data_IF_339975294383
#
_entry.id   IF_339975294383
#
_cell.length_a   1.000
_cell.length_b   1.000
_cell.length_c   1.000
_cell.angle_alpha   90.00
_cell.angle_beta   90.00
_cell.angle_gamma   90.00
#
_symmetry.space_group_name_H-M   'P 1'
#
loop_
_entity.id
_entity.type
_entity.pdbx_description
1 polymer ?
#
# COMPACT_ATOMS: atom_id res chain seq x y z
N UNK A 1 4.22 -5.50 45.20
CA UNK A 1 4.73 -5.50 44.03
C UNK A 1 3.76 -5.60 42.64
N UNK A 2 2.94 -4.48 42.68
CA UNK A 2 1.83 -3.93 41.85
C UNK A 2 2.28 -3.95 40.37
N UNK A 3 2.05 -4.92 39.42
CA UNK A 3 1.77 -5.17 38.13
C UNK A 3 0.97 -3.84 37.78
N UNK A 4 0.96 -2.97 37.19
CA UNK A 4 0.12 -1.94 36.60
C UNK A 4 0.22 -2.48 35.01
N UNK A 5 -1.55 -2.45 35.36
CA UNK A 5 -2.06 -3.17 33.71
C UNK A 5 -2.36 -1.01 33.00
N UNK A 6 -1.34 -0.95 32.04
CA UNK A 6 -1.73 0.31 31.15
C UNK A 6 -2.38 -0.31 30.10
N UNK A 7 -3.70 0.17 30.31
CA UNK A 7 -4.47 0.47 29.32
C UNK A 7 -4.27 1.94 28.43
N UNK A 8 -4.32 1.57 27.20
CA UNK A 8 -4.20 2.09 26.03
C UNK A 8 -5.52 2.68 25.76
N UNK A 9 -5.95 4.08 25.93
CA UNK A 9 -6.44 4.65 25.62
C UNK A 9 -6.13 5.19 24.65
N UNK A 10 -6.87 5.10 23.22
CA UNK A 10 -6.34 5.52 22.33
C UNK A 10 -7.24 6.94 22.28
N UNK A 11 -6.49 8.10 21.61
CA UNK A 11 -7.23 9.33 21.82
C UNK A 11 -7.18 10.00 20.59
N UNK A 12 -8.34 10.58 20.25
CA UNK A 12 -8.93 11.06 18.81
C UNK A 12 -8.49 12.01 17.44
N UNK A 13 -6.92 11.89 17.55
CA UNK A 13 -6.61 12.38 16.04
C UNK A 13 -5.68 11.23 15.26
N UNK A 14 -5.06 10.25 16.26
CA UNK A 14 -5.11 8.91 15.58
C UNK A 14 -6.26 8.16 15.07
N UNK A 15 -7.10 8.24 15.47
CA UNK A 15 -8.79 7.40 15.24
C UNK A 15 -9.31 8.18 14.12
N UNK A 16 -9.15 8.78 12.85
CA UNK A 16 -9.22 9.44 11.62
C UNK A 16 -7.82 9.05 10.73
N UNK A 17 -6.72 8.28 10.87
CA UNK A 17 -5.93 7.53 10.18
C UNK A 17 -5.41 6.62 10.32
N UNK A 18 -5.61 6.19 11.59
CA UNK A 18 -4.87 4.62 12.00
C UNK A 18 -6.39 3.88 12.46
N UNK A 19 -7.45 4.87 12.52
CA UNK A 19 -9.04 3.90 12.59
C UNK A 19 -9.31 3.24 11.36
N UNK A 20 -8.27 3.00 10.39
CA UNK A 20 -8.76 2.14 9.70
C UNK A 20 -8.29 0.18 9.73
N UNK A 21 -7.24 0.27 11.12
CA UNK A 21 -6.86 -1.07 11.21
C UNK A 21 -7.64 -1.56 12.76
N UNK A 22 -9.13 -2.23 12.73
CA UNK A 22 -9.22 -2.50 13.96
C UNK A 22 -8.61 -4.04 14.37
N UNK A 23 -8.02 -4.13 15.58
CA UNK A 23 -7.19 -5.00 15.98
C UNK A 23 -7.64 -6.46 15.48
N UNK A 24 -8.95 -6.82 15.39
CA UNK A 24 -9.10 -8.01 15.05
C UNK A 24 -10.08 -8.38 13.86
N UNK A 25 -10.13 -7.38 12.67
CA UNK A 25 -11.31 -7.81 11.67
C UNK A 25 -10.61 -7.19 10.48
N UNK A 26 -9.77 -6.40 10.01
CA UNK A 26 -8.85 -5.61 8.64
C UNK A 26 -7.92 -6.93 8.30
N UNK A 27 -7.67 -7.33 7.02
CA UNK A 27 -6.83 -8.04 6.40
C UNK A 27 -5.43 -7.95 7.19
N UNK A 28 -5.25 -6.41 6.96
CA UNK A 28 -4.08 -6.40 7.47
C UNK A 28 -3.82 -5.96 9.26
N UNK A 29 -4.60 -6.26 10.02
CA UNK A 29 -4.53 -6.95 11.11
C UNK A 29 -4.55 -7.96 11.31
N UNK A 30 -4.93 -8.97 10.48
CA UNK A 30 -4.96 -10.47 10.55
C UNK A 30 -3.47 -10.85 10.21
N UNK A 31 -2.89 -10.08 9.06
CA UNK A 31 -1.00 -9.50 8.83
C UNK A 31 -0.26 -9.65 10.32
N UNK A 32 -1.04 -8.46 10.99
CA UNK A 32 -0.35 -8.01 11.89
C UNK A 32 -0.07 -8.98 13.24
N UNK A 33 -1.14 -9.43 13.20
CA UNK A 33 -1.35 -10.09 14.26
C UNK A 33 -0.33 -11.85 13.93
N UNK A 34 -0.46 -11.64 12.66
CA UNK A 34 1.05 -13.01 12.15
C UNK A 34 2.17 -12.51 12.82
N UNK A 35 2.58 -11.28 12.65
CA UNK A 35 3.24 -11.08 13.09
C UNK A 35 3.74 -10.84 14.52
N UNK A 36 2.64 -10.47 15.45
CA UNK A 36 2.64 -10.68 17.24
C UNK A 36 3.37 -12.38 17.39
N UNK A 37 2.79 -13.11 16.70
CA UNK A 37 2.96 -14.49 16.51
C UNK A 37 4.22 -15.07 16.13
N UNK A 38 4.81 -14.21 15.26
CA UNK A 38 5.80 -14.87 14.13
C UNK A 38 7.08 -14.16 14.72
N UNK A 39 7.32 -14.32 16.16
CA UNK A 39 8.86 -14.76 16.70
C UNK A 39 9.74 -15.83 16.46
N UNK A 40 11.05 -15.37 15.46
CA UNK A 40 12.24 -16.25 14.93
C UNK A 40 11.23 -17.16 13.38
N UNK A 41 12.46 -16.43 12.39
CA UNK A 41 13.34 -17.12 12.11
C UNK A 41 13.70 -16.16 10.70
N UNK A 42 15.22 -16.04 10.14
CA UNK A 42 15.67 -15.00 9.07
C UNK A 42 16.24 -15.71 8.17
N UNK A 43 15.57 -15.30 6.84
CA UNK A 43 15.96 -15.07 5.59
C UNK A 43 15.37 -15.95 4.70
N UNK A 44 14.74 -15.73 4.21
CA UNK A 44 14.17 -15.93 2.38
C UNK A 44 14.05 -15.26 1.00
N UNK A 45 14.56 -15.46 0.14
CA UNK A 45 14.80 -15.30 -0.92
C UNK A 45 13.59 -16.02 -1.90
N UNK A 46 12.47 -15.72 -2.08
CA UNK A 46 11.73 -16.48 -2.57
C UNK A 46 11.42 -16.31 -4.35
N UNK A 47 12.45 -17.88 -4.32
CA UNK A 47 11.92 -18.21 -6.11
C UNK A 47 10.90 -18.84 -6.05
N UNK A 48 10.12 -18.52 -6.77
CA UNK A 48 8.16 -19.22 -7.67
C UNK A 48 8.78 -20.21 -8.61
N UNK A 49 8.59 -21.35 -7.81
CA UNK A 49 9.03 -22.52 -8.52
C UNK A 49 7.67 -22.75 -9.47
N UNK A 50 7.76 -23.02 -10.86
CA UNK A 50 6.60 -23.31 -11.84
C UNK A 50 6.46 -24.75 -12.36
N UNK A 51 6.59 -25.68 -11.49
CA UNK A 51 6.73 -26.99 -12.43
C UNK A 51 6.25 -27.18 -13.98
N UNK A 52 5.13 -26.57 -14.04
CA UNK A 52 4.96 -26.41 -15.44
C UNK A 52 5.32 -25.72 -16.57
N UNK A 53 6.26 -24.56 -16.07
CA UNK A 53 7.40 -24.20 -17.45
C UNK A 53 8.70 -24.91 -17.19
N UNK A 54 9.05 -25.44 -16.74
CA UNK A 54 9.93 -27.22 -17.28
C UNK A 54 9.37 -28.05 -18.03
N UNK A 55 7.86 -28.36 -18.03
CA UNK A 55 7.55 -29.14 -18.84
C UNK A 55 6.86 -28.96 -20.48
N UNK A 56 6.83 -27.80 -20.46
CA UNK A 56 6.68 -27.56 -22.05
C UNK A 56 7.40 -27.37 -23.15
N UNK A 57 7.53 -28.85 -23.61
CA UNK A 57 8.29 -28.57 -24.75
C UNK A 57 7.84 -28.15 -25.80
N UNK A 58 7.72 -27.52 -26.99
CA UNK A 58 6.83 -26.67 -27.66
C UNK A 58 6.67 -28.36 -28.94
N UNK A 59 5.09 -28.41 -28.78
CA UNK A 59 4.62 -29.81 -29.62
C UNK A 59 4.83 -28.96 -31.24
N UNK A 60 5.33 -29.38 -32.08
CA UNK A 60 5.52 -29.20 -33.32
C UNK A 60 4.16 -29.69 -34.29
N UNK A 61 3.24 -28.49 -34.47
CA UNK A 61 2.33 -29.24 -35.31
C UNK A 61 1.64 -28.03 -35.66
N UNK A 62 1.57 -27.85 -36.91
CA UNK A 62 -0.12 -26.89 -37.42
C UNK A 62 0.29 -25.52 -38.21
N UNK A 63 0.48 -25.17 -39.32
CA UNK A 63 0.74 -23.98 -40.18
C UNK A 63 -0.81 -23.29 -39.55
N UNK A 64 -0.80 -21.74 -38.48
CA UNK A 64 -1.80 -21.51 -38.64
C UNK A 64 -1.14 -20.23 -38.15
N UNK A 65 -1.32 -18.83 -38.27
CA UNK A 65 -1.07 -17.52 -37.87
C UNK A 65 -0.04 -17.66 -36.85
N UNK A 66 1.13 -16.70 -36.47
CA UNK A 66 1.80 -16.80 -35.22
C UNK A 66 0.76 -16.54 -33.87
N UNK A 67 0.42 -17.16 -33.00
CA UNK A 67 0.18 -16.77 -32.02
C UNK A 67 -0.29 -15.41 -31.30
N UNK A 68 -1.06 -14.56 -31.65
CA UNK A 68 -0.70 -13.25 -31.19
C UNK A 68 -0.04 -13.11 -29.55
N UNK A 69 0.72 -12.14 -29.28
CA UNK A 69 1.54 -12.22 -27.87
C UNK A 69 0.06 -11.89 -27.16
N UNK A 70 0.09 -12.59 -26.17
CA UNK A 70 -0.76 -12.72 -24.78
C UNK A 70 -0.39 -11.37 -24.85
N UNK A 71 -1.83 -10.72 -24.23
CA UNK A 71 -2.27 -9.79 -23.31
C UNK A 71 -1.36 -9.93 -22.77
N UNK A 72 -0.74 -8.42 -22.38
CA UNK A 72 -0.49 -8.18 -20.91
C UNK A 72 -0.93 -7.47 -19.36
N UNK A 73 -1.38 -7.70 -18.56
CA UNK A 73 -2.19 -7.81 -17.40
C UNK A 73 -1.36 -7.37 -16.40
N UNK A 74 -1.68 -6.73 -15.50
CA UNK A 74 -1.40 -6.57 -13.72
C UNK A 74 -2.07 -6.50 -12.71
N UNK A 75 -2.33 -7.53 -11.83
CA UNK A 75 -3.15 -7.79 -10.93
C UNK A 75 -2.37 -7.54 -9.91
N UNK A 76 -3.53 -6.28 -9.08
CA UNK A 76 -3.12 -5.61 -7.71
C UNK A 76 -3.73 -6.03 -6.46
N UNK A 77 -3.51 -6.27 -5.44
CA UNK A 77 -3.85 -7.48 -4.27
C UNK A 77 -3.15 -6.83 -3.07
N UNK A 78 -4.19 -6.49 -2.50
CA UNK A 78 -3.83 -5.98 -1.22
C UNK A 78 -4.25 -7.15 0.40
N UNK A 79 -3.74 -7.70 0.95
CA UNK A 79 -3.98 -8.54 1.97
C UNK A 79 -4.80 -9.63 1.53
N UNK A 80 -4.29 -10.25 -0.03
CA UNK A 80 -5.50 -11.03 -0.96
C UNK A 80 -4.59 -12.44 -1.44
N UNK A 81 -4.68 -12.18 -2.74
CA UNK A 81 -4.11 -12.89 -3.48
C UNK A 81 -2.63 -12.70 -3.92
N UNK A 82 -1.77 -13.02 -4.33
CA UNK A 82 -1.57 -15.01 -3.88
C UNK A 82 -1.28 -15.36 -2.53
N UNK A 83 -1.55 -14.24 -1.51
CA UNK A 83 -0.81 -14.30 -0.47
C UNK A 83 -1.91 -14.89 1.06
N UNK A 84 -3.08 -14.22 0.68
CA UNK A 84 -4.06 -15.12 1.55
C UNK A 84 -5.45 -15.36 1.05
N UNK A 85 -6.23 -15.89 1.56
CA UNK A 85 -7.42 -16.73 0.94
C UNK A 85 -8.32 -15.59 1.03
N UNK A 86 -9.82 -16.39 0.63
CA UNK A 86 -11.03 -15.43 0.94
C UNK A 86 -11.61 -15.34 -0.23
N UNK A 87 -12.68 -14.70 -0.07
CA UNK A 87 -13.43 -14.57 -1.55
C UNK A 87 -12.91 -13.96 -2.67
N UNK A 88 -12.32 -12.69 -2.49
CA UNK A 88 -11.62 -11.74 -3.16
C UNK A 88 -10.40 -12.16 -3.83
N UNK A 89 -9.41 -13.43 -3.29
CA UNK A 89 -8.37 -13.43 -3.40
C UNK A 89 -9.25 -15.29 -4.71
N UNK A 90 -10.34 -15.99 -4.11
CA UNK A 90 -10.35 -17.21 -5.21
C UNK A 90 -10.96 -16.38 -6.29
N UNK A 91 -11.71 -15.21 -6.02
CA UNK A 91 -12.09 -14.36 -7.59
C UNK A 91 -10.97 -14.14 -8.38
N UNK A 92 -9.89 -13.74 -7.72
CA UNK A 92 -8.86 -13.49 -8.35
C UNK A 92 -8.11 -14.70 -8.99
N UNK A 93 -8.21 -15.75 -8.43
CA UNK A 93 -7.69 -17.01 -8.82
C UNK A 93 -8.63 -17.38 -10.21
N UNK A 94 -9.81 -17.27 -9.86
CA UNK A 94 -10.99 -17.92 -11.04
C UNK A 94 -10.63 -16.99 -12.21
N UNK A 95 -10.21 -15.56 -12.34
CA UNK A 95 -10.19 -14.27 -13.48
C UNK A 95 -8.70 -15.52 -13.90
N UNK A 96 -7.83 -15.59 -13.18
CA UNK A 96 -6.45 -15.93 -14.00
C UNK A 96 -6.35 -17.09 -14.44
N UNK A 97 -7.52 -18.36 -13.73
CA UNK A 97 -7.45 -19.44 -14.46
C UNK A 97 -8.70 -19.19 -16.07
N UNK A 98 -9.47 -18.30 -16.18
CA UNK A 98 -10.63 -17.84 -17.02
C UNK A 98 -9.48 -17.45 -18.01
N UNK A 99 -8.48 -16.72 -18.25
CA UNK A 99 -7.96 -16.38 -19.04
C UNK A 99 -6.67 -16.53 -19.27
N UNK A 100 -6.69 -17.56 -19.90
CA UNK A 100 -5.35 -18.42 -20.66
C UNK A 100 -4.66 -17.51 -21.52
N UNK A 101 -5.13 -16.48 -22.22
CA UNK A 101 -4.67 -15.96 -23.51
C UNK A 101 -3.68 -14.21 -22.78
N UNK A 102 -3.99 -14.22 -21.18
CA UNK A 102 -4.13 -12.91 -20.90
C UNK A 102 -2.38 -13.65 -20.03
N UNK A 103 -1.29 -12.89 -20.18
CA UNK A 103 0.12 -12.78 -19.46
C UNK A 103 -0.18 -12.18 -18.41
N UNK A 104 0.05 -12.44 -16.72
CA UNK A 104 -0.39 -12.14 -15.62
C UNK A 104 0.44 -11.35 -14.75
N UNK A 105 0.84 -10.61 -14.73
CA UNK A 105 2.01 -9.96 -13.26
C UNK A 105 1.45 -9.70 -11.87
N UNK A 106 1.29 -10.02 -11.10
CA UNK A 106 0.64 -9.83 -10.05
C UNK A 106 1.64 -9.27 -8.65
N UNK A 107 1.25 -8.01 -8.69
CA UNK A 107 1.98 -6.93 -7.76
C UNK A 107 0.59 -6.96 -6.58
N UNK A 108 1.12 -8.21 -5.36
CA UNK A 108 0.70 -8.31 -4.02
C UNK A 108 1.50 -7.28 -3.18
N UNK A 109 0.57 -6.54 -2.50
CA UNK A 109 0.74 -5.88 -0.61
C UNK A 109 0.33 -6.62 0.25
N UNK A 110 1.77 -6.60 0.62
CA UNK A 110 1.79 -7.73 2.04
C UNK A 110 2.01 -7.16 3.53
N UNK A 111 1.23 -7.05 4.22
CA UNK A 111 1.84 -6.53 5.50
C UNK A 111 2.91 -6.99 6.17
N UNK A 112 3.79 -8.43 6.07
CA UNK A 112 4.84 -8.28 6.35
C UNK A 112 5.48 -9.58 5.66
N UNK A 113 7.08 -9.41 5.57
CA UNK A 113 8.02 -10.25 4.84
C UNK A 113 7.91 -11.96 5.53
N UNK A 114 7.64 -11.93 6.20
CA UNK A 114 7.34 -13.58 6.87
C UNK A 114 6.41 -14.14 6.67
N UNK A 115 5.02 -13.72 5.90
CA UNK A 115 3.63 -14.42 5.16
C UNK A 115 3.93 -15.22 4.21
N UNK A 116 3.49 -16.54 4.76
CA UNK A 116 4.54 -17.32 3.84
C UNK A 116 3.58 -17.88 2.33
N UNK A 117 3.67 -17.86 1.54
CA UNK A 117 2.17 -18.12 0.45
C UNK A 117 1.78 -19.38 0.73
N UNK A 118 0.45 -19.33 0.20
CA UNK A 118 -0.42 -20.12 0.72
C UNK A 118 -0.56 -21.48 0.11
N UNK A 119 -0.08 -22.97 0.30
CA UNK A 119 0.34 -24.44 -0.06
C UNK A 119 -0.75 -24.67 -1.02
N UNK A 120 -2.04 -24.33 -0.93
CA UNK A 120 -3.54 -24.50 -1.11
C UNK A 120 -3.81 -23.77 -2.57
N UNK A 121 -3.01 -22.49 -2.58
CA UNK A 121 -3.44 -21.55 -3.95
C UNK A 121 -2.42 -22.18 -5.07
N UNK A 122 -2.51 -22.54 -5.69
CA UNK A 122 -2.16 -22.73 -7.30
C UNK A 122 -1.79 -21.81 -7.86
N UNK A 123 -0.52 -21.78 -7.96
CA UNK A 123 0.42 -21.10 -9.23
C UNK A 123 -0.52 -21.05 -10.70
N UNK A 124 -0.67 -19.93 -11.06
CA UNK A 124 -1.61 -20.26 -12.16
C UNK A 124 -0.43 -20.04 -13.71
N UNK A 125 -0.84 -20.89 -14.47
CA UNK A 125 0.72 -20.72 -15.69
C UNK A 125 0.48 -19.98 -16.27
N UNK A 126 -0.18 -19.08 -16.24
CA UNK A 126 -0.12 -17.56 -16.74
C UNK A 126 0.25 -16.31 -16.36
N UNK A 127 0.72 -16.92 -14.73
CA UNK A 127 0.82 -16.07 -13.91
C UNK A 127 2.31 -16.27 -14.04
N UNK A 128 3.52 -15.07 -15.00
CA UNK A 128 4.60 -14.94 -14.97
C UNK A 128 5.05 -14.48 -14.20
N UNK A 129 4.80 -13.61 -13.25
CA UNK A 129 5.69 -12.97 -12.17
C UNK A 129 4.85 -12.61 -11.36
N UNK A 130 5.36 -12.61 -9.95
CA UNK A 130 4.96 -12.05 -8.64
C UNK A 130 6.01 -11.09 -8.00
N UNK A 131 5.43 -9.83 -7.91
CA UNK A 131 6.04 -8.92 -6.90
C UNK A 131 5.29 -8.37 -5.24
N UNK A 132 5.91 -8.60 -4.41
CA UNK A 132 5.69 -8.06 -3.26
C UNK A 132 5.87 -7.12 -2.92
N UNK A 133 4.91 -6.11 -2.20
CA UNK A 133 4.96 -4.71 -1.74
C UNK A 133 4.80 -5.04 -0.38
N UNK A 134 5.50 -5.18 0.56
CA UNK A 134 5.93 -5.70 1.94
C UNK A 134 5.69 -3.83 2.71
N UNK A 135 4.45 -3.73 3.11
CA UNK A 135 4.62 -2.90 4.03
C UNK A 135 5.39 -2.50 5.33
N UNK A 136 5.49 -4.00 6.29
CA UNK A 136 6.40 -3.29 7.46
C UNK A 136 7.39 -4.85 7.43
N UNK A 137 8.48 -4.32 7.03
CA UNK A 137 9.41 -5.52 7.02
C UNK A 137 10.34 -5.78 8.31
N UNK A 138 10.40 -7.07 8.92
CA UNK A 138 11.43 -7.39 9.87
C UNK A 138 13.07 -7.53 10.10
N UNK A 139 13.30 -7.27 8.42
CA UNK A 139 14.73 -6.75 8.35
C UNK A 139 14.95 -6.11 7.40
N UNK A 140 14.00 -5.65 6.51
CA UNK A 140 14.24 -4.65 4.97
C UNK A 140 13.21 -3.59 5.05
N UNK A 141 13.39 -2.74 6.04
CA UNK A 141 12.02 -1.65 5.72
C UNK A 141 12.05 -0.53 4.98
N UNK A 142 13.21 -0.85 4.01
CA UNK A 142 13.28 0.35 3.05
C UNK A 142 13.01 -0.40 1.70
N UNK A 143 12.26 0.23 1.02
CA UNK A 143 11.94 0.06 -0.33
C UNK A 143 13.32 0.02 -1.30
N UNK A 144 14.36 1.09 -0.76
CA UNK A 144 15.34 0.27 -1.56
C UNK A 144 15.96 -0.84 -1.13
N UNK A 145 15.52 -1.90 -0.25
CA UNK A 145 16.19 -3.26 -0.09
C UNK A 145 15.12 -4.14 -1.13
N UNK A 146 13.31 -3.60 -0.67
CA UNK A 146 12.56 -4.95 -0.85
C UNK A 146 12.31 -3.98 -2.88
N UNK A 147 11.63 -3.08 -2.87
CA UNK A 147 11.18 -2.60 -4.13
C UNK A 147 12.44 -2.68 -5.05
N UNK A 148 13.05 -2.38 -4.81
CA UNK A 148 14.18 -1.40 -5.80
C UNK A 148 15.34 -2.20 -5.50
N UNK A 149 15.38 -3.61 -5.63
CA UNK A 149 16.29 -4.87 -5.11
C UNK A 149 17.01 -4.71 -6.71
N UNK A 150 16.12 -4.98 -7.21
CA UNK A 150 16.57 -4.95 -9.07
C UNK A 150 17.48 -3.87 -9.55
N UNK A 151 17.28 -2.99 -8.81
CA UNK A 151 17.60 -1.70 -9.39
C UNK A 151 19.64 -1.69 -8.80
N UNK A 152 20.45 -1.85 -10.15
CA UNK A 152 21.98 -1.49 -9.76
C UNK A 152 22.17 -0.54 -8.37
N UNK A 153 23.23 -0.85 -7.67
CA UNK A 153 23.79 -0.33 -6.88
C UNK A 153 24.22 1.28 -6.68
N UNK A 154 24.57 0.74 -7.98
CA UNK A 154 25.26 2.63 -8.59
C UNK A 154 23.98 3.63 -8.55
N UNK A 155 22.65 3.25 -8.66
CA UNK A 155 21.61 3.88 -9.17
C UNK A 155 21.15 4.08 -7.79
N UNK A 156 21.20 3.07 -6.89
CA UNK A 156 20.70 3.59 -5.37
C UNK A 156 21.84 4.44 -5.20
N UNK A 157 22.90 4.72 -5.07
CA UNK A 157 24.11 5.26 -4.17
C UNK A 157 23.77 7.12 -5.21
N UNK A 158 23.21 6.58 -6.19
CA UNK A 158 22.98 8.14 -7.10
C UNK A 158 21.72 9.01 -6.44
N UNK A 159 20.77 8.25 -6.41
CA UNK A 159 19.48 8.20 -5.63
C UNK A 159 20.04 9.05 -3.95
N UNK A 160 20.43 8.20 -3.11
CA UNK A 160 20.75 8.87 -2.01
C UNK A 160 22.11 9.69 -2.03
N UNK A 161 23.02 10.38 -3.06
CA UNK A 161 23.41 11.10 -3.27
C UNK A 161 22.70 13.20 -3.75
N UNK A 162 21.72 12.37 -4.56
CA UNK A 162 21.35 13.40 -5.12
C UNK A 162 19.57 14.07 -4.37
N UNK A 163 19.42 12.84 -2.73
CA UNK A 163 18.67 13.57 -1.99
C UNK A 163 19.16 14.29 -1.11
N UNK A 164 19.42 15.40 -1.38
CA UNK A 164 19.81 16.99 -0.48
C UNK A 164 18.76 16.88 0.25
N UNK A 165 19.03 17.68 1.79
CA UNK A 165 17.76 19.12 2.41
C UNK A 165 17.39 20.02 1.43
N UNK A 166 17.81 20.22 0.49
CA UNK A 166 17.14 21.23 -0.56
C UNK A 166 16.05 20.42 -1.65
N UNK A 167 16.76 19.12 -1.88
CA UNK A 167 16.17 18.88 -2.93
C UNK A 167 14.88 17.93 -1.77
N UNK A 168 14.35 17.73 -0.83
CA UNK A 168 13.63 16.93 -0.05
C UNK A 168 12.75 18.35 0.11
N UNK A 169 12.95 19.80 0.35
CA UNK A 169 12.31 20.88 0.77
C UNK A 169 11.60 21.48 -0.72
N UNK A 170 12.50 21.78 -2.00
CA UNK A 170 12.01 21.86 -3.03
C UNK A 170 10.95 21.17 -3.67
N UNK A 171 11.53 19.39 -3.67
CA UNK A 171 10.83 18.63 -4.26
C UNK A 171 9.29 17.94 -3.91
N UNK A 172 9.85 17.33 -2.40
CA UNK A 172 8.72 16.90 -1.99
C UNK A 172 8.38 17.07 -0.66
N UNK A 173 8.36 18.32 -0.23
CA UNK A 173 7.54 19.13 1.00
C UNK A 173 6.66 19.74 0.35
N UNK A 174 6.80 19.83 -0.86
CA UNK A 174 5.48 20.62 -1.88
C UNK A 174 4.30 19.80 -1.72
N UNK A 175 4.63 18.46 -2.45
CA UNK A 175 3.58 17.31 -2.05
C UNK A 175 2.91 16.81 -1.30
N UNK A 176 3.92 16.98 -0.31
CA UNK A 176 3.65 16.00 1.05
C UNK A 176 3.19 17.22 1.99
N UNK A 177 2.97 18.68 2.23
CA UNK A 177 2.19 19.20 2.82
C UNK A 177 1.00 19.38 2.02
N UNK A 178 0.47 19.34 0.52
CA UNK A 178 -0.54 19.18 -0.51
C UNK A 178 -0.85 18.01 0.10
N UNK A 179 -0.39 16.80 0.25
CA UNK A 179 -1.73 15.61 0.41
C UNK A 179 -1.77 15.71 2.13
N UNK A 180 -1.16 16.24 2.80
CA UNK A 180 -1.71 16.63 4.21
C UNK A 180 -3.38 17.13 4.23
N UNK A 181 -3.21 18.39 3.61
CA UNK A 181 -3.84 19.77 3.53
C UNK A 181 -5.63 18.61 2.74
N UNK A 182 -5.29 17.72 1.67
CA UNK A 182 -6.18 17.31 0.94
C UNK A 182 -6.89 16.15 1.89
N UNK A 183 -5.65 15.66 2.87
CA UNK A 183 -6.65 14.66 3.77
C UNK A 183 -7.48 15.01 4.81
N UNK A 184 -6.96 16.56 4.80
CA UNK A 184 -7.71 16.91 6.50
C UNK A 184 -9.55 17.28 5.50
N UNK A 185 -8.88 17.91 4.06
CA UNK A 185 -10.20 18.39 3.49
C UNK A 185 -10.92 17.41 3.34
N UNK A 186 -11.09 16.17 2.94
CA UNK A 186 -11.58 14.97 2.95
C UNK A 186 -12.13 14.90 3.65
N UNK A 187 -11.93 14.69 5.07
CA UNK A 187 -12.78 14.59 6.36
C UNK A 187 -13.64 15.41 6.75
N UNK A 188 -13.84 16.55 6.12
CA UNK A 188 -14.61 17.81 6.91
C UNK A 188 -15.36 18.47 5.79
N UNK A 189 -15.38 18.38 4.59
CA UNK A 189 -15.70 19.20 3.80
C UNK A 189 -16.53 18.01 2.69
N UNK A 190 -18.50 18.54 2.33
CA UNK A 190 -19.60 18.04 1.48
C UNK A 190 -18.75 18.01 0.27
N UNK A 191 -17.81 19.07 -0.03
CA UNK A 191 -16.91 19.18 -1.51
C UNK A 191 -15.76 18.25 -1.39
N UNK A 192 -15.78 17.20 -1.50
CA UNK A 192 -14.60 16.36 -1.11
C UNK A 192 -13.17 17.07 -1.66
N UNK A 193 -12.01 16.51 -1.49
CA UNK A 193 -10.68 16.99 -2.36
C UNK A 193 -10.82 16.58 -3.72
N UNK A 194 -10.38 17.60 -4.36
CA UNK A 194 -9.99 17.48 -5.86
C UNK A 194 -9.31 15.96 -6.15
N UNK A 195 -10.07 15.05 -6.47
CA UNK A 195 -9.56 13.86 -7.10
C UNK A 195 -8.65 14.17 -7.94
N UNK A 196 -8.78 15.13 -8.98
CA UNK A 196 -7.86 14.93 -9.90
C UNK A 196 -6.69 15.86 -9.67
N UNK A 197 -6.65 16.95 -8.45
CA UNK A 197 -5.36 17.48 -8.32
C UNK A 197 -4.51 16.37 -7.33
N UNK A 198 -5.01 15.00 -6.73
CA UNK A 198 -5.17 14.03 -5.55
C UNK A 198 -4.44 13.34 -6.15
N UNK A 199 -4.82 12.67 -7.42
CA UNK A 199 -4.25 11.65 -8.33
C UNK A 199 -3.14 12.63 -8.92
N UNK A 200 -2.87 13.96 -9.48
CA UNK A 200 -1.61 13.91 -9.68
C UNK A 200 -0.44 14.50 -8.78
N UNK A 201 -0.88 14.94 -7.33
CA UNK A 201 -0.10 15.00 -6.26
C UNK A 201 0.42 13.29 -5.97
N UNK A 202 -0.36 12.31 -5.68
CA UNK A 202 0.26 10.85 -6.02
C UNK A 202 1.47 10.26 -6.78
N UNK A 203 1.08 11.75 -8.57
CA UNK A 203 2.12 10.84 -9.11
C UNK A 203 2.98 11.55 -9.22
N UNK A 204 3.45 12.96 -8.71
CA UNK A 204 4.04 13.70 -8.30
C UNK A 204 5.37 12.96 -7.10
N UNK A 205 4.60 12.01 -6.42
CA UNK A 205 5.30 11.31 -5.03
C UNK A 205 6.00 10.10 -5.55
N UNK A 206 5.34 9.39 -6.80
CA UNK A 206 5.55 8.05 -7.51
C UNK A 206 6.85 8.92 -8.63
N UNK A 207 6.75 10.13 -8.91
CA UNK A 207 7.98 10.35 -9.79
C UNK A 207 8.92 11.13 -8.91
N UNK A 208 8.89 11.46 -7.94
CA UNK A 208 9.88 12.09 -6.77
C UNK A 208 11.27 10.42 -6.37
N UNK A 209 10.32 9.68 -5.77
CA UNK A 209 10.64 8.13 -5.31
C UNK A 209 11.33 7.74 -6.44
N UNK A 210 11.13 8.20 -7.65
CA UNK A 210 11.73 6.90 -9.05
C UNK A 210 12.91 7.41 -8.58
N UNK A 211 13.57 8.51 -8.15
CA UNK A 211 14.85 9.34 -8.46
C UNK A 211 15.63 9.79 -7.25
N UNK A 212 14.83 10.00 -6.04
CA UNK A 212 15.62 9.92 -4.75
C UNK A 212 14.92 9.09 -3.39
N UNK A 213 16.07 8.86 -2.83
CA UNK A 213 16.14 7.68 -1.97
C UNK A 213 15.04 8.24 -0.78
N UNK A 214 14.51 6.71 -0.43
CA UNK A 214 13.09 7.04 0.70
C UNK A 214 13.36 7.27 1.88
N UNK A 215 15.11 6.67 2.24
CA UNK A 215 14.98 6.36 3.62
C UNK A 215 15.69 8.02 4.32
N UNK A 216 16.34 8.39 3.52
CA UNK A 216 16.74 10.02 3.49
C UNK A 216 16.02 10.98 2.88
N UNK A 217 14.90 10.94 2.56
CA UNK A 217 14.04 11.79 2.17
C UNK A 217 13.05 11.55 3.46
N UNK A 218 12.82 10.70 4.42
CA UNK A 218 11.85 10.61 5.59
C UNK A 218 12.93 10.87 6.83
N UNK A 219 14.07 10.50 6.44
CA UNK A 219 15.30 10.75 7.77
C UNK A 219 15.43 12.35 7.68
N UNK A 220 14.83 13.59 6.80
CA UNK A 220 15.05 14.74 6.69
C UNK A 220 14.14 15.48 7.93
N UNK A 221 14.60 16.12 8.95
CA UNK A 221 13.81 17.02 10.16
C UNK A 221 12.66 17.72 9.73
N UNK A 222 12.98 18.28 8.40
CA UNK A 222 11.60 19.15 7.45
C UNK A 222 10.37 18.58 7.58
N UNK A 223 10.71 16.85 6.99
CA UNK A 223 9.38 16.40 6.84
C UNK A 223 8.83 16.06 8.28
N UNK A 224 9.01 15.73 9.19
CA UNK A 224 8.58 15.84 10.80
C UNK A 224 7.64 17.07 11.00
N UNK A 225 8.82 18.00 10.94
CA UNK A 225 7.73 19.34 11.07
C UNK A 225 7.11 19.61 10.06
N UNK A 226 6.95 19.86 9.22
CA UNK A 226 5.55 20.07 7.99
C UNK A 226 4.60 18.96 8.49
N UNK A 227 4.65 17.28 8.91
CA UNK A 227 4.01 16.57 9.27
C UNK A 227 3.17 17.25 10.83
N UNK A 228 3.99 17.77 11.57
CA UNK A 228 3.17 17.82 13.15
C UNK A 228 2.58 19.20 12.68
N UNK A 229 2.98 20.11 12.56
CA UNK A 229 2.34 21.44 11.81
C UNK A 229 0.96 21.31 11.58
N UNK A 230 1.25 20.37 9.93
CA UNK A 230 -0.59 20.21 9.12
C UNK A 230 -1.44 19.68 10.18
N UNK A 231 -0.73 18.50 11.25
CA UNK A 231 -1.62 17.98 11.92
C UNK A 231 -2.32 18.60 12.88
N UNK A 232 -1.90 19.20 13.87
CA UNK A 232 -1.83 20.14 14.79
C UNK A 232 -3.05 21.82 13.87
N UNK A 233 -2.47 22.13 13.24
CA UNK A 233 -3.79 22.78 12.36
C UNK A 233 -4.90 21.85 11.82
N UNK A 234 -5.02 20.87 11.63
CA UNK A 234 -6.05 19.47 11.46
C UNK A 234 -6.44 19.87 12.89
N UNK A 235 -6.15 19.59 13.80
CA UNK A 235 -6.70 19.02 14.90
C UNK A 235 -7.26 19.68 15.47
N UNK A 236 -6.82 21.55 15.20
CA UNK A 236 -7.56 23.04 15.79
C UNK A 236 -8.69 23.34 15.58
N UNK A 237 -8.64 22.96 13.90
CA UNK A 237 -9.77 23.30 12.98
C UNK A 237 -11.12 22.20 12.50
N UNK A 238 -11.00 21.08 13.34
CA UNK A 238 -11.97 20.04 13.73
C UNK A 238 -12.85 20.57 14.49
N UNK A 239 -13.81 21.02 14.74
CA UNK A 239 -14.74 21.32 15.49
C UNK A 239 -15.58 20.06 16.16
N UNK A 240 -15.53 20.07 17.99
CA UNK A 240 -16.35 18.45 17.70
C UNK A 240 -17.48 18.37 17.54
N UNK A 241 -17.02 17.52 16.69
CA UNK A 241 -18.22 16.79 15.49
C UNK A 241 -19.32 16.10 16.49
N UNK A 242 -19.04 15.59 17.47
CA UNK A 242 -19.76 14.51 17.72
C UNK A 242 -20.54 14.95 18.45
N UNK A 243 -22.01 16.15 18.24
CA UNK A 243 -22.49 15.97 19.26
C UNK A 243 -23.52 15.02 20.48
N UNK A 244 -23.20 13.94 20.46
CA UNK A 244 -22.85 12.81 21.12
C UNK A 244 -21.81 12.92 21.96
N UNK A 245 -20.52 13.45 21.85
CA UNK A 245 -19.49 12.98 22.82
C UNK A 245 -18.90 14.23 22.31
N UNK A 246 -18.78 15.60 23.54
CA UNK A 246 -18.38 16.74 23.60
C UNK A 246 -16.72 16.61 23.39
N UNK A 247 -16.42 15.15 24.21
CA UNK A 247 -14.81 14.59 24.14
C UNK A 247 -14.06 14.71 23.41
N UNK A 248 -14.70 14.34 21.98
CA UNK A 248 -13.98 14.00 20.67
C UNK A 248 -12.92 15.33 20.39
N UNK A 249 -12.35 15.99 21.17
CA UNK A 249 -10.92 16.72 20.86
C UNK A 249 -10.47 16.71 21.84
N UNK A 250 -9.94 15.99 21.22
CA UNK A 250 -8.51 15.30 22.57
C UNK A 250 -7.70 16.48 22.39
N UNK A 251 -6.58 15.80 23.95
CA UNK A 251 -5.60 16.85 23.98
C UNK A 251 -4.19 16.71 22.87
N UNK A 252 -3.68 18.38 22.61
CA UNK A 252 -2.70 18.02 21.75
C UNK A 252 -1.83 16.49 21.16
N UNK A 253 -1.45 16.54 20.11
CA UNK A 253 -0.89 15.16 20.09
C UNK A 253 0.30 14.94 20.51
N UNK A 254 0.36 13.88 21.34
CA UNK A 254 1.72 13.76 21.70
C UNK A 254 3.08 13.57 21.04
N UNK A 255 4.07 14.28 20.97
CA UNK A 255 5.67 13.62 20.18
C UNK A 255 5.60 12.16 19.77
N UNK A 256 4.74 11.05 20.75
CA UNK A 256 4.71 9.79 20.72
C UNK A 256 4.19 9.20 19.10
N UNK A 257 2.97 10.03 19.72
CA UNK A 257 1.61 9.62 18.32
C UNK A 257 2.01 10.38 16.97
N UNK A 258 2.87 12.05 16.91
CA UNK A 258 3.06 11.89 16.07
C UNK A 258 3.85 11.43 15.22
N UNK A 259 5.00 10.79 15.95
CA UNK A 259 5.71 9.37 15.53
C UNK A 259 5.26 8.07 14.90
N UNK A 260 4.70 7.86 15.92
CA UNK A 260 3.08 6.14 15.22
C UNK A 260 2.72 6.63 13.99
N UNK A 261 2.42 7.91 13.92
CA UNK A 261 1.31 7.96 12.48
C UNK A 261 2.05 8.99 11.70
N UNK A 262 3.16 8.89 11.66
CA UNK A 262 3.97 9.70 10.22
C UNK A 262 4.61 8.33 9.66
N UNK A 263 5.28 7.30 11.07
CA UNK A 263 5.86 5.59 10.49
C UNK A 263 4.12 5.08 9.55
N UNK A 264 3.04 5.22 10.17
CA UNK A 264 1.77 4.89 8.97
C UNK A 264 1.83 5.32 7.71
N UNK A 265 1.99 6.58 7.85
CA UNK A 265 2.25 6.91 6.30
C UNK A 265 3.51 6.75 5.52
N UNK A 266 4.88 6.54 6.22
CA UNK A 266 5.84 5.76 5.14
C UNK A 266 5.24 4.43 4.94
N UNK A 267 4.87 3.75 5.57
CA UNK A 267 4.37 2.57 5.61
C UNK A 267 3.93 2.42 4.14
N UNK A 268 2.41 3.23 4.16
CA UNK A 268 1.63 3.13 3.14
C UNK A 268 1.84 3.90 1.98
N UNK A 269 2.81 4.62 2.18
CA UNK A 269 3.01 5.33 0.32
C UNK A 269 4.86 4.51 0.13
N UNK A 270 5.12 3.90 0.42
CA UNK A 270 5.48 2.73 -0.28
C UNK A 270 5.14 2.08 -1.43
N UNK A 271 3.98 2.34 -1.43
CA UNK A 271 3.50 2.12 -2.80
C UNK A 271 3.71 2.98 -3.97
N UNK A 272 3.95 4.10 -3.32
CA UNK A 272 4.49 4.83 -4.74
C UNK A 272 6.04 4.74 -5.09
N UNK A 273 6.91 3.90 -4.44
CA UNK A 273 7.73 3.41 -5.23
C UNK A 273 8.08 2.59 -5.81
N UNK A 274 6.42 1.52 -6.36
CA UNK A 274 6.13 0.77 -7.13
C UNK A 274 6.13 1.06 -8.59
N UNK A 275 6.46 0.26 -9.58
CA UNK A 275 7.18 0.66 -10.81
C UNK A 275 6.33 -0.47 -11.49
N UNK A 276 4.84 -0.11 -12.38
CA UNK A 276 4.08 -1.15 -12.80
C UNK A 276 4.97 -0.72 -14.14
N UNK A 277 4.81 -2.46 -14.53
CA UNK A 277 5.38 -2.61 -16.05
C UNK A 277 4.42 -1.57 -17.09
N UNK A 278 5.30 -1.05 -18.63
CA UNK A 278 5.02 0.10 -19.15
C UNK A 278 4.11 -1.16 -20.03
N UNK A 279 4.33 -2.21 -20.68
CA UNK A 279 3.98 -3.37 -21.75
C UNK A 279 2.42 -3.74 -21.01
N UNK A 280 1.83 -3.83 -19.98
CA UNK A 280 0.35 -3.97 -19.24
C UNK A 280 -0.47 -3.50 -20.08
N UNK A 281 -1.38 -3.62 -20.62
CA UNK A 281 -2.66 -3.13 -21.61
C UNK A 281 -3.74 -2.66 -20.54
N UNK A 282 -3.63 -3.16 -19.31
CA UNK A 282 -4.85 -3.15 -18.28
C UNK A 282 -3.56 -3.10 -16.65
N UNK A 283 -4.63 -2.54 -15.98
CA UNK A 283 -4.29 -3.16 -14.37
C UNK A 283 -5.17 -3.00 -13.61
N UNK A 284 -5.66 -4.29 -12.61
CA UNK A 284 -6.72 -4.89 -12.16
C UNK A 284 -6.42 -4.86 -10.74
N UNK A 285 -7.05 -3.49 -9.98
CA UNK A 285 -7.07 -3.19 -8.62
C UNK A 285 -8.28 -4.17 -7.72
N UNK A 286 -7.95 -5.30 -6.84
CA UNK A 286 -9.26 -6.05 -6.50
C UNK A 286 -9.83 -5.10 -5.24
N UNK A 287 -9.29 -3.74 -5.10
CA UNK A 287 -10.13 -2.75 -4.36
C UNK A 287 -9.51 -1.16 -4.49
N UNK A 288 -10.17 -0.45 -3.79
CA UNK A 288 -10.11 0.91 -4.56
C UNK A 288 -8.64 1.52 -3.06
N UNK A 289 -7.31 0.05 -2.80
CA UNK A 289 -6.49 0.42 -1.51
C UNK A 289 -5.48 1.17 -2.12
N UNK A 290 -4.64 0.90 -1.38
CA UNK A 290 -3.59 1.99 -1.57
C UNK A 290 -2.31 1.39 -2.74
N UNK A 291 -2.53 0.13 -2.87
CA UNK A 291 -2.33 -0.54 -4.30
C UNK A 291 -2.43 -0.07 -5.60
N UNK A 292 -3.47 0.38 -5.85
CA UNK A 292 -4.67 1.15 -6.60
C UNK A 292 -3.62 2.41 -7.40
N UNK A 293 -3.59 2.99 -5.65
CA UNK A 293 -2.56 4.35 -6.31
C UNK A 293 -1.47 4.27 -6.88
N UNK A 294 -0.59 2.85 -7.28
CA UNK A 294 0.80 2.56 -8.54
C UNK A 294 -0.36 2.42 -9.78
N UNK A 295 -1.48 2.04 -9.88
CA UNK A 295 -2.41 1.93 -10.77
C UNK A 295 -3.10 3.12 -11.56
N UNK A 296 -3.42 4.24 -10.34
CA UNK A 296 -3.97 5.06 -11.24
C UNK A 296 -2.82 6.12 -11.75
N UNK A 297 -1.33 6.33 -11.09
CA UNK A 297 -0.24 6.58 -11.50
C UNK A 297 -0.04 6.45 -13.00
N UNK A 298 0.04 4.91 -13.36
CA UNK A 298 0.35 3.98 -14.68
C UNK A 298 -0.55 5.12 -15.36
N UNK A 299 -2.31 5.29 -14.99
CA UNK A 299 -3.52 5.56 -16.06
C UNK A 299 -2.58 6.92 -16.20
N UNK A 300 -2.68 7.58 -15.37
CA UNK A 300 -2.64 8.96 -15.65
C UNK A 300 -1.11 9.53 -16.53
N UNK A 301 -0.02 8.74 -16.45
CA UNK A 301 1.23 9.11 -17.21
C UNK A 301 1.64 8.00 -18.28
N UNK A 302 1.16 7.00 -18.55
CA UNK A 302 1.07 6.58 -19.65
C UNK A 302 -0.54 5.65 -20.06
N UNK A 303 -1.60 6.09 -20.03
CA UNK A 303 -2.86 6.22 -20.68
C UNK A 303 -3.33 4.83 -20.00
N UNK A 304 -2.98 3.91 -19.23
CA UNK A 304 -3.21 2.80 -19.06
C UNK A 304 -4.49 2.01 -18.72
N UNK A 305 -5.10 0.85 -19.02
CA UNK A 305 -6.35 1.33 -18.22
C UNK A 305 -6.25 0.76 -16.86
N UNK A 306 -6.85 1.91 -15.84
CA UNK A 306 -7.20 1.08 -14.60
C UNK A 306 -8.54 0.99 -14.07
N UNK A 307 -8.73 -0.81 -13.71
CA UNK A 307 -10.10 -1.17 -13.61
C UNK A 307 -9.79 -1.78 -12.19
N UNK A 308 -10.80 -1.12 -11.39
CA UNK A 308 -10.37 -1.75 -9.76
C UNK A 308 -12.07 -2.49 -9.67
N UNK A 309 -11.88 -3.15 -8.96
CA UNK A 309 -13.36 -4.43 -8.82
C UNK A 309 -13.59 -3.76 -7.22
N UNK A 310 -14.56 -3.48 -6.81
CA UNK A 310 -14.76 -3.20 -5.60
C UNK A 310 -15.31 -4.50 -4.80
N UNK A 311 -15.21 -4.61 -3.95
CA UNK A 311 -16.23 -5.89 -3.26
C UNK A 311 -16.99 -5.83 -1.63
N UNK A 312 -16.44 -4.10 -1.66
CA UNK A 312 -16.73 -3.18 -0.83
C UNK A 312 -16.43 -3.52 0.28
N UNK A 313 -15.26 -4.31 0.44
CA UNK A 313 -14.59 -4.57 1.33
C UNK A 313 -13.99 -3.41 2.65
N UNK A 314 -13.19 -2.36 1.80
CA UNK A 314 -12.89 -1.48 2.46
C UNK A 314 -13.82 -0.23 3.18
N UNK A 315 -15.25 -0.60 2.59
CA UNK A 315 -16.22 0.32 2.99
C UNK A 315 -16.84 -0.44 4.19
N UNK A 316 -17.29 -2.08 4.07
CA UNK A 316 -17.49 -2.76 5.22
C UNK A 316 -16.71 -2.46 6.15
N UNK A 317 -15.61 -2.77 6.17
CA UNK A 317 -14.47 -2.64 7.74
C UNK A 317 -14.73 -0.97 7.92
N UNK A 318 -14.56 -0.20 7.52
CA UNK A 318 -15.07 1.32 7.86
C UNK A 318 -16.59 1.48 8.91
N UNK A 319 -17.17 0.54 7.96
CA UNK A 319 -18.74 0.84 8.78
C UNK A 319 -18.65 -0.18 10.14
N UNK A 320 -18.22 -1.28 9.88
CA UNK A 320 -17.80 -2.01 11.35
C UNK A 320 -17.17 -1.09 12.32
N UNK A 321 -15.92 -0.63 11.87
CA UNK A 321 -15.29 0.36 12.46
C UNK A 321 -16.27 1.50 13.33
N UNK A 322 -17.06 2.23 12.40
CA UNK A 322 -18.20 3.51 13.17
C UNK A 322 -19.67 2.91 14.10
N UNK A 323 -19.42 1.64 13.85
CA UNK A 323 -20.81 0.73 14.70
C UNK A 323 -20.03 0.55 15.69
N UNK A 324 -18.99 0.12 15.96
CA UNK A 324 -18.28 -0.18 17.29
C UNK A 324 -17.60 1.11 17.73
N UNK A 325 -17.26 1.90 17.19
CA UNK A 325 -17.27 3.45 17.89
C UNK A 325 -18.03 4.06 18.45
N UNK A 326 -19.60 3.82 17.38
CA UNK A 326 -20.86 4.40 18.03
C UNK A 326 -21.54 3.66 19.49
N UNK A 327 -20.95 2.22 19.65
CA UNK A 327 -21.49 1.73 21.10
C UNK A 327 -22.68 0.83 20.23
N UNK A 328 -22.93 0.56 18.98
CA UNK A 328 -23.67 -0.65 18.38
C UNK A 328 -23.65 -1.66 18.15
N UNK A 329 -23.76 -2.63 19.07
CA UNK A 329 -23.46 -4.39 19.10
C UNK A 329 -24.75 -4.96 18.51
#
# INVERSE_FOLDING_TARGET
MLTRDVTLVQFAIGSAILSNTPTHHSHMAHSLDTLAAANYVPGNSYSYYNPLAAAAAPSTGGGGALPLAPLKAVAMDSGTWPMDGGGVATCREQVCQGTDDISWHAEAEVAHDLKQVIIKMRAQPNVTQVALTIQWDTQHDSPNQSTFCSVPYTQLTRRAYITTPDAVRERFLPLWRWLLIALRKANTTSEGADSVATGECFAGLWRYFQTHDWDFTWADPQVETVFAYELRVAAASTPNTCAARPEVGGPEPTPGELGALLDLFQHYLKTMCLTVPSDAAVIQASHHGLQALAGLVAQLKRGQSLQVWEHGVLMRERLIYLMEAAGCR
#
